data_IF_306031074053
#
_entry.id   IF_306031074053
#
_cell.length_a   1.000
_cell.length_b   1.000
_cell.length_c   1.000
_cell.angle_alpha   90.00
_cell.angle_beta   90.00
_cell.angle_gamma   90.00
#
_symmetry.space_group_name_H-M   'P 1'
#
loop_
_entity.id
_entity.type
_entity.pdbx_description
1 polymer ?
#
# COMPACT_ATOMS: atom_id res chain seq x y z
N UNK A 1 -1.94 -54.15 16.98
CA UNK A 1 -2.52 -52.70 15.75
C UNK A 1 -2.98 -51.26 16.79
N UNK A 2 -1.96 -50.59 16.87
CA UNK A 2 -2.29 -49.64 17.64
C UNK A 2 -2.89 -48.46 16.26
N UNK A 3 -4.49 -47.86 17.00
CA UNK A 3 -5.29 -47.01 15.97
C UNK A 3 -4.49 -45.41 15.88
N UNK A 4 -3.72 -44.91 16.33
CA UNK A 4 -3.42 -43.67 16.29
C UNK A 4 -4.76 -43.21 15.60
N UNK A 5 -5.28 -42.25 16.95
CA UNK A 5 -6.42 -41.67 16.59
C UNK A 5 -5.89 -40.12 16.19
N UNK A 6 -5.68 -39.42 15.43
CA UNK A 6 -5.41 -37.94 15.00
C UNK A 6 -6.36 -37.01 15.18
N UNK A 7 -6.69 -36.44 16.71
CA UNK A 7 -7.28 -35.60 16.67
C UNK A 7 -7.47 -34.44 15.78
N UNK A 8 -7.64 -33.92 14.76
CA UNK A 8 -7.32 -32.93 14.06
C UNK A 8 -8.23 -31.57 14.83
N UNK A 9 -7.26 -31.13 15.43
CA UNK A 9 -8.19 -29.56 16.13
C UNK A 9 -7.70 -28.42 15.37
N UNK A 10 -8.45 -28.28 14.17
CA UNK A 10 -8.50 -26.89 13.05
C UNK A 10 -9.31 -26.08 13.69
N UNK A 11 -8.49 -25.78 14.36
CA UNK A 11 -9.36 -23.88 15.46
C UNK A 11 -7.68 -23.43 15.75
N UNK A 12 -7.36 -22.70 14.66
CA UNK A 12 -6.57 -21.36 14.94
C UNK A 12 -7.00 -20.45 13.84
N UNK A 13 -7.57 -19.60 14.42
CA UNK A 13 -8.31 -18.17 13.51
C UNK A 13 -6.99 -17.65 13.44
N UNK A 14 -6.50 -17.75 12.37
CA UNK A 14 -5.03 -16.93 12.06
C UNK A 14 -4.92 -15.61 12.34
N UNK A 15 -4.23 -15.00 13.38
CA UNK A 15 -4.39 -13.25 13.33
C UNK A 15 -4.80 -12.12 11.91
N UNK A 16 -5.47 -11.46 12.23
CA UNK A 16 -5.79 -10.97 11.32
C UNK A 16 -4.73 -10.06 11.39
N UNK A 17 -3.93 -9.61 9.98
CA UNK A 17 -2.71 -9.30 9.30
C UNK A 17 -2.50 -7.89 10.10
N UNK A 18 -1.50 -7.45 10.91
CA UNK A 18 -1.52 -6.32 11.00
C UNK A 18 -1.70 -5.22 10.08
N UNK A 19 -2.98 -4.53 10.50
CA UNK A 19 -2.97 -3.44 10.18
C UNK A 19 -2.43 -1.56 10.28
N UNK A 20 -2.53 -0.80 9.67
CA UNK A 20 -1.86 0.44 9.40
C UNK A 20 -2.23 1.06 8.82
N UNK A 21 -2.28 2.02 9.43
CA UNK A 21 -3.33 3.66 9.17
C UNK A 21 -2.18 4.73 8.31
N UNK A 22 -2.77 5.14 7.03
CA UNK A 22 -2.08 6.12 6.34
C UNK A 22 -3.19 7.56 6.17
N UNK A 23 -2.88 8.44 5.31
CA UNK A 23 -3.37 9.74 4.95
C UNK A 23 -2.81 9.80 3.76
N UNK A 24 -3.83 9.69 2.68
CA UNK A 24 -3.60 9.95 1.38
C UNK A 24 -2.93 11.31 0.73
N UNK A 25 -3.35 11.98 1.48
CA UNK A 25 -3.44 13.60 1.27
C UNK A 25 -2.20 14.22 1.75
N UNK A 26 -0.90 13.03 2.81
CA UNK A 26 0.10 13.89 3.26
C UNK A 26 1.10 13.27 1.97
N UNK A 27 2.21 14.63 2.04
CA UNK A 27 3.25 14.69 1.46
C UNK A 27 3.89 13.21 1.07
N UNK A 28 4.23 13.04 -0.21
CA UNK A 28 5.35 12.32 -0.74
C UNK A 28 6.50 12.27 -1.60
N UNK A 29 7.31 11.54 -0.98
CA UNK A 29 8.53 12.00 -2.17
C UNK A 29 9.06 10.66 -2.65
N UNK A 30 9.24 10.89 -3.65
CA UNK A 30 9.61 9.26 -4.23
C UNK A 30 11.56 9.37 -4.04
N UNK A 31 11.38 7.92 -3.83
CA UNK A 31 13.23 7.48 -3.01
C UNK A 31 13.92 7.58 -3.86
N UNK A 32 13.47 7.42 -5.57
CA UNK A 32 14.45 7.63 -6.74
C UNK A 32 14.85 8.73 -7.11
N UNK A 33 13.83 9.61 -7.92
CA UNK A 33 13.93 11.14 -8.19
C UNK A 33 13.80 12.07 -7.38
N UNK A 34 13.63 11.72 -6.01
CA UNK A 34 13.44 13.24 -5.31
C UNK A 34 12.28 13.92 -5.28
N UNK A 35 11.69 13.76 -6.62
CA UNK A 35 10.23 14.86 -6.60
C UNK A 35 9.75 14.28 -6.01
N UNK A 36 8.74 15.41 -4.73
CA UNK A 36 7.84 15.97 -3.92
C UNK A 36 6.35 15.71 -4.33
N UNK A 37 5.29 15.25 -4.20
CA UNK A 37 4.27 16.10 -3.92
C UNK A 37 3.54 15.91 -2.57
N UNK A 38 3.53 17.77 -2.55
CA UNK A 38 2.89 17.89 -1.33
C UNK A 38 1.21 17.72 -1.00
N UNK A 39 0.92 17.56 -1.69
CA UNK A 39 -0.79 16.93 -1.56
C UNK A 39 -1.11 15.29 -2.21
N UNK A 40 -0.26 14.77 -1.27
CA UNK A 40 -0.14 13.06 -1.73
C UNK A 40 -0.07 12.52 -3.26
N UNK A 41 0.01 11.16 -3.22
CA UNK A 41 0.23 10.76 -4.38
C UNK A 41 -0.82 11.24 -5.47
N UNK A 42 -0.54 11.99 -6.86
CA UNK A 42 -1.50 12.31 -7.96
C UNK A 42 -1.84 11.22 -8.58
N UNK A 43 -1.25 9.66 -8.42
CA UNK A 43 -1.91 8.83 -9.09
C UNK A 43 -3.02 8.04 -8.13
N UNK A 44 -3.42 8.58 -7.00
CA UNK A 44 -5.06 8.43 -5.82
C UNK A 44 -5.65 9.30 -6.55
N UNK A 45 -5.68 10.22 -7.35
CA UNK A 45 -6.50 11.42 -8.14
C UNK A 45 -7.71 10.59 -9.00
N UNK A 46 -7.24 9.71 -9.38
CA UNK A 46 -8.02 7.99 -10.50
C UNK A 46 -8.85 7.47 -9.86
N UNK A 47 -9.46 6.84 -10.13
CA UNK A 47 -9.88 5.00 -10.01
C UNK A 47 -8.96 4.29 -10.35
N UNK A 48 -8.60 3.29 -9.75
CA UNK A 48 -7.44 2.26 -9.55
C UNK A 48 -8.16 1.15 -10.64
N UNK A 49 -7.37 1.17 -11.88
CA UNK A 49 -7.88 -0.24 -12.97
C UNK A 49 -7.47 -1.52 -12.72
N UNK A 50 -6.57 -1.15 -11.47
CA UNK A 50 -5.75 -3.06 -11.43
C UNK A 50 -6.72 -3.48 -10.15
N UNK A 51 -7.34 -2.86 -9.45
CA UNK A 51 -8.04 -3.58 -8.16
C UNK A 51 -9.22 -3.20 -7.52
N UNK A 52 -9.96 -2.11 -8.68
CA UNK A 52 -11.48 -0.96 -8.28
C UNK A 52 -11.13 -0.03 -7.08
N UNK A 53 -10.06 -0.14 -6.53
CA UNK A 53 -10.25 1.21 -5.49
C UNK A 53 -10.33 2.60 -6.28
N UNK A 54 -11.70 3.04 -5.20
CA UNK A 54 -12.23 4.68 -5.61
C UNK A 54 -10.98 5.17 -5.18
N UNK A 55 -11.01 6.81 -6.55
CA UNK A 55 -10.37 8.41 -6.34
C UNK A 55 -9.99 8.54 -4.96
N UNK A 56 -8.86 8.54 -3.97
CA UNK A 56 -8.67 9.13 -2.69
C UNK A 56 -8.32 7.98 -2.37
N UNK A 57 -8.78 7.01 -2.34
CA UNK A 57 -8.46 6.01 -1.48
C UNK A 57 -7.31 5.14 -1.84
N UNK A 58 -6.35 4.77 -0.67
CA UNK A 58 -5.46 2.99 -1.13
C UNK A 58 -5.78 2.66 -2.28
N UNK A 59 -4.81 1.63 -2.89
CA UNK A 59 -5.61 0.38 -3.06
C UNK A 59 -5.58 -0.51 -2.70
N UNK A 60 -6.31 -1.68 -3.15
CA UNK A 60 -6.57 -2.75 -1.80
C UNK A 60 -5.71 -4.10 -2.42
N UNK A 61 -5.54 -4.83 -1.31
CA UNK A 61 -4.53 -5.98 -2.07
C UNK A 61 -5.06 -7.12 -0.22
N UNK A 62 -5.92 -8.40 -0.27
CA UNK A 62 -5.94 -8.71 0.59
C UNK A 62 -4.99 -9.16 1.42
N UNK A 63 -3.78 -9.49 0.65
CA UNK A 63 -2.02 -10.21 0.66
C UNK A 63 -1.44 -9.19 1.61
N UNK A 64 -1.71 -7.47 1.75
CA UNK A 64 -1.09 -6.69 2.07
C UNK A 64 -0.20 -5.95 1.04
N UNK A 65 0.25 -4.74 1.40
CA UNK A 65 1.20 -3.71 0.44
C UNK A 65 0.39 -2.85 0.01
N UNK A 66 -1.01 -2.56 0.30
CA UNK A 66 -1.74 -1.28 -0.04
C UNK A 66 -0.98 0.18 0.53
N UNK A 67 0.10 0.31 0.73
CA UNK A 67 0.58 1.34 1.06
C UNK A 67 1.32 1.89 -0.50
N UNK A 68 1.40 0.85 -1.48
CA UNK A 68 1.66 2.03 -2.66
C UNK A 68 0.77 1.31 -3.69
N UNK A 69 1.00 2.38 -4.37
CA UNK A 69 -0.36 2.08 -5.45
C UNK A 69 0.04 1.04 -6.59
N UNK A 70 -0.91 0.81 -7.39
CA UNK A 70 -0.83 -0.41 -8.09
C UNK A 70 -0.09 -0.18 -9.45
N UNK A 71 0.85 -1.28 -9.83
CA UNK A 71 1.23 -0.53 -11.33
C UNK A 71 0.51 0.01 -12.29
N UNK A 72 -0.52 -0.62 -12.64
CA UNK A 72 -1.98 0.12 -13.59
C UNK A 72 -2.21 1.46 -13.45
N UNK A 73 -2.68 1.65 -11.98
CA UNK A 73 -3.15 2.81 -11.65
C UNK A 73 -1.81 4.12 -11.72
N UNK A 74 -0.37 3.77 -11.27
CA UNK A 74 0.47 4.59 -11.59
C UNK A 74 0.56 4.65 -13.08
N UNK A 75 0.77 3.62 -14.05
CA UNK A 75 0.76 3.78 -15.44
C UNK A 75 -0.40 4.65 -16.06
N UNK A 76 -1.42 4.43 -15.38
CA UNK A 76 -2.99 5.73 -15.82
C UNK A 76 -2.71 6.56 -15.89
N UNK A 77 -2.34 6.78 -13.98
CA UNK A 77 -1.88 8.68 -13.76
C UNK A 77 -0.80 9.53 -14.91
N UNK A 78 0.44 8.69 -15.47
CA UNK A 78 1.57 8.70 -16.01
C UNK A 78 0.73 8.67 -17.70
N UNK A 79 -0.43 8.22 -18.29
CA UNK A 79 -0.87 8.39 -19.61
C UNK A 79 -1.69 9.75 -19.56
N UNK A 80 -2.47 9.85 -18.26
CA UNK A 80 -3.15 11.47 -18.25
C UNK A 80 -2.54 12.38 -17.75
N UNK A 81 -1.23 12.22 -17.72
CA UNK A 81 -0.53 13.90 -16.91
C UNK A 81 -0.58 14.17 -16.10
N UNK A 82 -0.69 13.59 -15.37
CA UNK A 82 -0.28 13.90 -13.97
C UNK A 82 0.66 13.38 -12.82
N UNK A 83 1.34 12.87 -13.86
CA UNK A 83 2.93 11.92 -13.43
C UNK A 83 3.91 11.69 -14.76
N UNK A 84 4.90 12.52 -14.30
CA UNK A 84 6.13 12.17 -15.37
C UNK A 84 6.82 10.54 -15.29
N UNK A 85 7.38 10.22 -16.28
CA UNK A 85 7.72 9.14 -15.81
C UNK A 85 9.20 8.86 -14.67
N UNK A 86 9.22 8.30 -13.78
CA UNK A 86 10.36 8.52 -12.77
C UNK A 86 11.94 8.31 -13.58
N UNK A 87 12.57 9.51 -13.57
CA UNK A 87 13.94 9.80 -14.08
C UNK A 87 14.96 9.09 -13.46
N UNK A 88 14.66 8.85 -11.82
CA UNK A 88 15.78 8.10 -11.21
C UNK A 88 16.02 7.03 -11.40
N UNK A 89 15.97 5.83 -12.58
CA UNK A 89 16.37 5.17 -13.64
C UNK A 89 15.59 3.79 -12.61
N UNK A 90 14.22 3.59 -12.69
CA UNK A 90 13.40 2.37 -12.32
C UNK A 90 13.39 1.80 -13.83
N UNK A 91 13.34 0.55 -13.97
CA UNK A 91 12.89 -0.47 -15.24
C UNK A 91 12.10 -0.21 -15.64
N UNK A 92 11.08 0.29 -14.77
CA UNK A 92 9.95 0.58 -15.28
C UNK A 92 9.28 1.43 -15.90
N UNK A 93 10.20 2.76 -15.29
CA UNK A 93 9.57 3.97 -15.63
C UNK A 93 8.80 4.55 -14.62
N UNK A 94 8.62 4.27 -13.12
CA UNK A 94 7.78 3.91 -12.00
C UNK A 94 8.31 4.80 -10.96
N UNK A 95 7.66 5.71 -10.14
CA UNK A 95 8.39 6.35 -9.07
C UNK A 95 8.26 5.43 -7.88
N UNK A 96 8.83 5.59 -6.95
CA UNK A 96 9.17 4.54 -5.14
C UNK A 96 8.42 5.81 -4.37
N UNK A 97 7.11 5.70 -4.05
CA UNK A 97 6.25 6.96 -3.13
C UNK A 97 5.24 5.94 -2.94
N UNK A 98 6.06 5.49 -1.87
CA UNK A 98 5.20 4.45 -0.53
C UNK A 98 4.70 5.64 0.71
N UNK A 99 3.53 5.72 0.64
CA UNK A 99 2.44 6.33 1.64
C UNK A 99 3.35 6.10 2.93
N UNK A 100 3.16 7.21 3.53
CA UNK A 100 3.61 7.27 5.10
C UNK A 100 2.73 6.28 5.95
N UNK A 101 2.89 5.40 6.89
CA UNK A 101 2.17 4.54 7.67
C UNK A 101 2.40 5.10 9.11
N UNK A 102 1.44 4.90 9.92
CA UNK A 102 1.64 4.57 11.26
C UNK A 102 0.51 3.44 11.91
N UNK A 103 0.97 3.44 12.99
CA UNK A 103 0.47 2.40 13.82
C UNK A 103 -0.96 2.59 14.95
N UNK A 104 -1.06 3.91 14.91
CA UNK A 104 -2.06 4.61 15.61
C UNK A 104 -3.05 5.11 14.57
N UNK A 105 -4.45 5.37 14.57
CA UNK A 105 -5.16 5.77 13.81
C UNK A 105 -4.91 7.54 14.51
N UNK A 106 -5.05 8.71 13.44
CA UNK A 106 -5.37 9.98 13.34
C UNK A 106 -6.25 10.24 12.64
N UNK A 107 -6.69 11.54 12.77
CA UNK A 107 -8.14 11.95 11.95
C UNK A 107 -7.73 11.77 10.10
N UNK A 108 -8.83 11.85 9.74
CA UNK A 108 -8.40 11.13 7.84
C UNK A 108 -7.74 10.15 7.80
N UNK A 109 -7.08 9.26 8.63
CA UNK A 109 -6.50 7.78 8.53
C UNK A 109 -7.13 7.07 7.68
N UNK A 110 -6.41 6.38 6.87
CA UNK A 110 -7.18 4.75 6.05
C UNK A 110 -6.41 3.65 6.56
N UNK A 111 -7.38 2.94 7.21
CA UNK A 111 -7.29 1.80 7.44
C UNK A 111 -6.62 0.76 6.24
N UNK A 112 -5.30 0.28 6.34
CA UNK A 112 -4.53 -0.61 5.14
C UNK A 112 -3.83 -1.70 5.74
N UNK A 113 -3.98 -2.92 4.92
CA UNK A 113 -2.91 -4.01 4.85
C UNK A 113 -1.87 -3.94 4.50
N UNK A 114 -1.02 -3.85 5.48
CA UNK A 114 0.45 -3.63 5.41
C UNK A 114 1.12 -5.15 4.94
N UNK A 115 1.85 -4.50 3.58
CA UNK A 115 2.93 -6.03 3.10
C UNK A 115 3.93 -6.01 4.46
N UNK A 116 4.53 -4.80 5.03
CA UNK A 116 5.79 -5.17 5.94
C UNK A 116 4.82 -6.08 7.61
N UNK A 117 5.70 -6.49 7.95
CA UNK A 117 5.52 -6.95 9.09
C UNK A 117 5.54 -5.76 10.26
N UNK A 118 4.56 -6.23 11.68
CA UNK A 118 4.93 -5.09 12.41
C UNK A 118 6.32 -5.43 13.31
N UNK A 119 7.32 -4.25 13.34
CA UNK A 119 8.65 -4.23 14.35
C UNK A 119 7.94 -4.14 15.17
N UNK A 120 8.67 -5.19 15.99
CA UNK A 120 8.10 -5.29 17.27
C UNK A 120 9.46 -3.94 17.99
N UNK A 121 9.93 -2.92 17.39
CA UNK A 121 10.27 -2.04 17.98
C UNK A 121 9.94 -0.69 17.27
N UNK A 122 9.25 -0.02 18.10
CA UNK A 122 8.31 1.09 17.72
C UNK A 122 9.31 2.04 18.18
N UNK A 123 10.18 3.23 17.57
CA UNK A 123 10.51 4.08 18.11
C UNK A 123 9.84 5.35 18.53
#
# INVERSE_FOLDING_TARGET
MLKHRIVSGNHWPRPAKPTRWICTDEPVTCRRCHIEWLDGDPALSIECPGCGAEAGYPCQRPQGGNERVCFQRDRQAIRDGLLMPCEGLSWDGRHDKRLMMTLHPYPHAIPIMSGAPVSRFSA
#
